data_IF_573351810964
#
_entry.id   IF_573351810964
#
_cell.length_a   1.000
_cell.length_b   1.000
_cell.length_c   1.000
_cell.angle_alpha   90.00
_cell.angle_beta   90.00
_cell.angle_gamma   90.00
#
_symmetry.space_group_name_H-M   'P 1'
#
loop_
_entity.id
_entity.type
_entity.pdbx_description
1 polymer ?
#
# COMPACT_ATOMS: atom_id res chain seq x y z
N UNK A 1 14.24 -0.96 -5.90
CA UNK A 1 15.51 -0.41 -6.17
C UNK A 1 15.45 1.02 -5.65
N UNK A 2 15.74 1.51 -4.01
CA UNK A 2 15.54 3.14 -4.25
C UNK A 2 15.59 3.43 -4.81
N UNK A 3 15.30 4.84 -4.79
CA UNK A 3 16.17 6.35 -5.97
C UNK A 3 16.96 6.49 -5.25
N UNK A 4 18.07 6.57 -6.40
CA UNK A 4 19.26 7.33 -5.92
C UNK A 4 19.31 8.66 -5.80
N UNK A 5 18.87 9.19 -4.39
CA UNK A 5 19.12 10.20 -3.87
C UNK A 5 20.64 11.04 -4.57
N UNK A 6 20.27 12.12 -4.48
CA UNK A 6 21.72 13.36 -4.83
C UNK A 6 22.50 12.96 -3.67
N UNK A 7 22.20 11.98 -2.42
CA UNK A 7 23.02 12.57 -1.49
C UNK A 7 23.91 11.66 -1.63
N UNK A 8 25.05 11.77 -1.22
CA UNK A 8 26.28 10.85 -1.38
C UNK A 8 26.36 9.81 0.03
N UNK A 9 25.49 10.03 1.19
CA UNK A 9 25.64 9.66 2.07
C UNK A 9 24.51 9.24 3.05
N UNK A 10 23.88 7.57 2.38
CA UNK A 10 22.51 7.18 2.76
C UNK A 10 22.75 5.82 3.27
N UNK A 11 21.48 5.82 4.08
CA UNK A 11 20.73 4.31 4.62
C UNK A 11 19.42 4.16 4.13
N UNK A 12 18.88 3.11 3.30
CA UNK A 12 17.60 2.89 3.12
C UNK A 12 17.10 1.64 4.33
N UNK A 13 15.66 2.30 4.50
CA UNK A 13 15.31 1.55 5.34
C UNK A 13 13.69 1.27 4.35
N UNK A 14 13.27 -0.37 4.51
CA UNK A 14 12.81 -0.59 3.61
C UNK A 14 11.07 -0.73 4.50
N UNK A 15 11.07 -0.61 6.24
CA UNK A 15 9.49 -0.65 6.16
C UNK A 15 9.67 -0.24 8.12
N UNK A 16 8.98 -1.22 9.02
CA UNK A 16 9.05 0.15 10.57
C UNK A 16 9.89 -0.98 11.43
N UNK A 17 10.22 -2.17 11.02
CA UNK A 17 11.00 -3.09 11.62
C UNK A 17 12.69 -2.88 11.20
N UNK A 18 12.66 -2.29 10.19
CA UNK A 18 14.47 -2.22 9.77
C UNK A 18 14.39 -0.83 10.09
N UNK A 19 13.35 0.15 10.68
CA UNK A 19 13.14 1.26 11.35
C UNK A 19 13.61 1.25 12.48
N UNK A 20 12.93 0.43 13.45
CA UNK A 20 12.91 0.02 14.66
C UNK A 20 14.79 -0.37 14.74
N UNK A 21 15.25 -1.22 13.69
CA UNK A 21 16.57 -1.93 14.14
C UNK A 21 17.59 -0.43 14.02
N UNK A 22 17.24 0.08 13.34
CA UNK A 22 18.16 1.35 13.03
C UNK A 22 17.78 2.23 14.05
N UNK A 23 16.99 2.53 14.68
CA UNK A 23 16.46 2.94 15.84
C UNK A 23 17.61 2.88 17.47
N UNK A 24 17.53 1.33 17.70
CA UNK A 24 18.20 0.18 18.52
C UNK A 24 19.62 0.03 18.39
N UNK A 25 19.84 0.57 17.48
CA UNK A 25 21.51 0.54 16.78
C UNK A 25 21.88 1.83 17.17
N UNK A 26 21.24 3.38 17.40
CA UNK A 26 21.32 4.63 17.51
C UNK A 26 21.54 4.73 18.96
N UNK A 27 20.27 3.87 19.91
CA UNK A 27 20.71 4.20 21.03
C UNK A 27 21.38 3.47 22.04
N UNK A 28 21.52 2.42 21.22
CA UNK A 28 22.05 1.29 22.29
C UNK A 28 23.40 0.69 21.61
N UNK A 29 24.07 1.19 20.38
CA UNK A 29 25.63 0.78 20.30
C UNK A 29 26.58 1.65 20.63
N UNK A 30 27.53 1.14 20.81
CA UNK A 30 29.16 1.58 21.27
C UNK A 30 30.07 1.32 20.06
N UNK A 31 31.44 2.00 19.93
CA UNK A 31 32.30 1.59 19.50
C UNK A 31 32.89 0.98 19.96
N UNK A 32 33.05 -0.27 19.06
CA UNK A 32 33.77 -1.78 19.55
C UNK A 32 32.88 -2.46 20.04
N UNK A 33 31.68 -2.64 19.69
CA UNK A 33 30.50 -3.39 20.76
C UNK A 33 30.15 -4.96 19.78
N UNK A 34 30.82 -4.39 18.29
CA UNK A 34 30.30 -5.27 17.04
C UNK A 34 29.22 -5.23 16.53
N UNK A 35 28.73 -4.79 17.02
CA UNK A 35 26.91 -4.04 16.42
C UNK A 35 26.94 -3.27 14.94
N UNK A 36 28.14 -2.38 14.80
CA UNK A 36 28.34 -1.69 13.47
C UNK A 36 29.08 -2.83 12.47
N UNK A 37 29.24 -4.16 12.58
CA UNK A 37 29.65 -5.12 11.73
C UNK A 37 28.03 -5.29 11.07
N UNK A 38 27.26 -5.66 12.08
CA UNK A 38 26.10 -6.21 12.30
C UNK A 38 24.78 -5.32 10.86
N UNK A 39 25.27 -4.15 12.01
CA UNK A 39 24.22 -3.15 11.12
C UNK A 39 24.67 -3.04 8.91
N UNK A 40 26.06 -3.40 9.29
CA UNK A 40 26.39 -2.29 7.83
C UNK A 40 26.26 -4.28 7.11
N UNK A 41 26.71 -5.57 8.14
CA UNK A 41 26.21 -6.53 6.90
C UNK A 41 24.78 -6.45 6.55
N UNK A 42 23.39 -6.21 7.26
CA UNK A 42 22.12 -5.71 6.95
C UNK A 42 21.94 -5.37 5.97
N UNK A 43 22.42 -3.66 5.97
CA UNK A 43 21.92 -2.79 5.36
C UNK A 43 22.87 -2.37 4.09
N UNK A 44 23.96 -3.69 3.88
CA UNK A 44 25.13 -3.82 3.00
C UNK A 44 24.84 -3.36 1.37
N UNK A 45 23.47 -3.59 1.11
CA UNK A 45 23.22 -3.20 -0.31
C UNK A 45 22.12 -1.98 0.03
N UNK A 46 21.41 -1.73 0.49
CA UNK A 46 21.10 -0.85 0.96
C UNK A 46 21.35 1.02 1.67
N UNK A 47 22.69 0.83 1.98
CA UNK A 47 23.65 2.27 2.39
C UNK A 47 25.17 2.66 1.69
N UNK A 48 25.24 3.52 1.82
CA UNK A 48 26.50 4.10 0.46
C UNK A 48 27.50 3.43 0.77
N UNK A 49 28.65 3.16 0.03
CA UNK A 49 29.74 2.25 0.44
C UNK A 49 30.85 2.98 1.46
N UNK A 50 30.53 4.24 1.53
CA UNK A 50 32.02 4.49 2.67
C UNK A 50 30.36 4.92 3.73
N UNK A 51 29.35 3.84 4.01
CA UNK A 51 28.83 4.67 5.21
C UNK A 51 29.45 4.21 6.77
N UNK A 52 29.33 4.94 7.54
CA UNK A 52 29.76 4.86 8.88
C UNK A 52 28.68 4.82 9.92
N UNK A 53 27.82 3.76 10.45
CA UNK A 53 26.30 4.12 11.28
C UNK A 53 26.73 4.93 12.48
N UNK A 54 28.58 5.02 12.93
CA UNK A 54 28.15 5.76 14.47
C UNK A 54 28.38 7.41 13.87
N UNK A 55 29.51 7.84 13.07
CA UNK A 55 29.32 8.86 12.50
C UNK A 55 28.51 9.55 11.28
N UNK A 56 27.50 8.63 10.82
CA UNK A 56 26.51 9.22 9.76
C UNK A 56 25.47 9.20 10.43
N UNK A 57 24.39 8.47 11.33
CA UNK A 57 23.31 8.44 12.55
C UNK A 57 23.52 9.83 13.63
N UNK A 58 24.47 10.72 13.78
CA UNK A 58 24.52 11.51 14.43
C UNK A 58 23.56 12.98 13.71
N UNK A 59 23.35 13.00 12.89
CA UNK A 59 22.25 13.48 12.65
C UNK A 59 21.87 13.06 10.97
N UNK A 60 20.98 12.99 11.08
CA UNK A 60 19.69 12.26 9.89
C UNK A 60 18.79 13.37 9.27
N UNK A 61 18.42 13.34 7.61
CA UNK A 61 17.82 13.81 7.01
C UNK A 61 16.39 12.57 6.59
N UNK A 62 15.38 12.62 6.80
CA UNK A 62 14.03 11.52 6.13
C UNK A 62 13.62 12.05 5.13
N UNK A 63 14.24 11.31 3.91
CA UNK A 63 13.15 11.67 2.46
C UNK A 63 12.40 10.52 2.18
N UNK A 64 11.64 10.37 1.43
CA UNK A 64 10.43 9.34 0.94
C UNK A 64 10.57 9.41 -0.34
N UNK A 65 9.87 8.12 -0.93
CA UNK A 65 9.53 8.12 -2.21
C UNK A 65 8.19 8.92 -2.13
N UNK A 66 7.91 9.48 -3.81
CA UNK A 66 7.10 10.18 -3.83
C UNK A 66 5.67 9.62 -3.21
N UNK A 67 5.60 8.44 -3.53
CA UNK A 67 4.00 7.32 -4.15
C UNK A 67 3.97 6.70 -2.50
N UNK A 68 5.23 6.54 -1.71
CA UNK A 68 4.92 5.76 0.04
C UNK A 68 3.32 6.11 0.47
N UNK A 69 3.03 4.71 1.22
CA UNK A 69 1.75 5.18 2.20
C UNK A 69 2.25 6.20 3.00
N UNK A 70 1.34 7.36 3.68
CA UNK A 70 1.79 8.60 4.30
C UNK A 70 2.02 8.28 5.83
N UNK A 71 0.62 7.06 6.48
CA UNK A 71 0.78 6.74 8.00
C UNK A 71 1.94 6.09 8.13
N UNK A 72 2.48 5.25 7.55
CA UNK A 72 3.20 4.55 7.73
C UNK A 72 4.81 4.99 7.70
N UNK A 73 5.12 5.59 6.76
CA UNK A 73 5.92 7.01 6.75
C UNK A 73 6.21 7.46 7.84
N UNK A 74 5.23 8.19 8.23
CA UNK A 74 4.77 9.05 9.40
C UNK A 74 5.54 8.32 10.49
N UNK A 75 4.99 7.18 11.00
CA UNK A 75 5.14 6.38 11.76
C UNK A 75 6.79 6.01 12.01
N UNK A 76 7.45 5.85 10.59
CA UNK A 76 9.03 5.95 11.11
C UNK A 76 9.08 7.17 11.43
N UNK A 77 9.15 8.06 10.39
CA UNK A 77 9.28 9.39 10.84
C UNK A 77 9.30 9.89 12.55
N UNK A 78 8.10 9.80 13.00
CA UNK A 78 8.35 9.79 14.14
C UNK A 78 8.62 8.96 15.40
N UNK A 79 9.47 7.86 15.02
CA UNK A 79 9.99 6.80 15.41
C UNK A 79 11.79 7.20 15.81
N UNK A 80 12.30 7.90 14.39
CA UNK A 80 13.45 8.43 14.12
C UNK A 80 13.34 10.13 15.34
N UNK A 81 12.21 10.38 15.15
CA UNK A 81 12.37 12.00 15.52
C UNK A 81 12.52 11.35 17.65
N UNK A 82 11.68 10.33 17.92
CA UNK A 82 11.66 9.84 19.22
C UNK A 82 13.33 9.54 19.70
N UNK A 83 13.85 8.67 18.79
CA UNK A 83 14.81 7.78 19.23
C UNK A 83 16.22 9.21 19.52
N UNK A 84 16.29 10.13 18.35
CA UNK A 84 17.04 11.48 18.59
C UNK A 84 16.93 12.08 19.65
N UNK A 85 15.39 12.48 20.23
CA UNK A 85 14.93 12.95 21.29
C UNK A 85 15.77 12.21 22.20
N UNK A 86 15.63 11.07 22.42
CA UNK A 86 16.15 10.18 23.10
C UNK A 86 17.73 10.19 23.27
N UNK A 87 18.24 9.87 22.53
CA UNK A 87 20.10 10.94 22.13
C UNK A 87 20.30 11.30 22.42
N UNK A 88 20.11 12.66 22.27
CA UNK A 88 20.81 14.11 22.39
C UNK A 88 20.00 14.47 22.85
N UNK A 89 18.76 14.49 23.25
CA UNK A 89 17.93 15.31 24.68
C UNK A 89 16.52 16.33 23.41
N UNK A 90 15.51 16.93 24.22
CA UNK A 90 14.71 17.30 23.04
C UNK A 90 14.93 18.49 22.88
N UNK A 91 16.05 19.72 23.49
CA UNK A 91 16.61 20.65 23.25
C UNK A 91 17.60 20.96 21.91
N UNK A 92 18.12 19.83 21.44
CA UNK A 92 18.85 19.39 20.17
C UNK A 92 18.54 19.02 18.91
N UNK A 93 17.26 18.34 18.90
CA UNK A 93 16.62 17.65 17.88
C UNK A 93 16.51 18.49 16.89
N UNK A 94 16.40 19.56 16.47
CA UNK A 94 16.50 20.70 15.26
C UNK A 94 17.78 20.47 14.71
N UNK A 95 18.68 20.05 15.15
CA UNK A 95 20.18 20.28 14.92
C UNK A 95 20.81 18.49 14.45
N UNK A 96 19.66 17.31 15.07
CA UNK A 96 19.61 16.29 14.58
C UNK A 96 18.96 15.27 13.68
N UNK A 97 17.81 16.42 14.14
CA UNK A 97 16.87 15.31 12.96
C UNK A 97 15.99 16.31 11.81
N UNK A 98 16.18 15.70 10.80
CA UNK A 98 15.21 16.68 9.55
C UNK A 98 13.86 15.82 8.71
N UNK A 99 12.65 16.33 8.71
CA UNK A 99 12.17 15.16 8.15
C UNK A 99 11.26 16.38 6.70
N UNK A 100 11.73 15.67 5.63
CA UNK A 100 11.65 16.22 4.27
C UNK A 100 10.27 15.74 3.40
N UNK A 101 8.79 16.35 3.75
CA UNK A 101 7.58 16.86 2.75
C UNK A 101 8.12 16.62 1.38
N UNK A 102 8.23 14.74 1.45
CA UNK A 102 8.71 14.35 -0.09
C UNK A 102 6.92 13.82 -0.40
N UNK A 103 5.92 13.43 0.48
CA UNK A 103 4.99 12.60 -0.56
C UNK A 103 4.28 13.72 -1.21
N UNK A 104 3.45 13.42 -2.13
CA UNK A 104 2.78 13.89 -3.21
C UNK A 104 1.09 14.35 -2.51
N UNK A 105 0.72 15.37 -2.41
CA UNK A 105 -0.68 15.48 -1.75
C UNK A 105 -1.52 14.95 -3.07
N UNK A 106 -1.36 14.62 -4.03
CA UNK A 106 -2.20 13.56 -5.14
C UNK A 106 -2.17 12.35 -4.80
N UNK A 107 -1.25 11.72 -3.82
CA UNK A 107 -0.99 10.09 -3.84
C UNK A 107 -1.97 10.35 -2.30
N UNK A 108 -1.82 10.98 -1.41
CA UNK A 108 -2.88 11.23 0.02
C UNK A 108 -3.87 11.03 -0.22
N UNK A 109 -4.74 11.99 -1.25
CA UNK A 109 -5.83 12.26 -1.22
C UNK A 109 -6.36 10.77 -1.83
N UNK A 110 -5.72 9.70 -2.64
CA UNK A 110 -6.38 8.66 -2.91
C UNK A 110 -6.07 7.47 -2.09
N UNK A 111 -4.79 7.50 -1.43
CA UNK A 111 -4.74 6.68 -0.05
C UNK A 111 -5.65 6.87 1.10
N UNK A 112 -5.85 8.10 1.09
CA UNK A 112 -7.55 8.40 2.22
C UNK A 112 -8.97 7.87 1.83
N UNK A 113 -8.83 8.22 0.83
CA UNK A 113 -10.01 7.80 -0.24
C UNK A 113 -10.25 5.87 -0.13
N UNK A 114 -8.89 5.46 -0.29
CA UNK A 114 -9.15 4.01 -0.26
C UNK A 114 -9.63 3.43 1.39
N UNK A 115 -8.75 3.86 2.04
CA UNK A 115 -8.51 3.64 3.76
C UNK A 115 -10.10 4.02 4.27
N UNK A 116 -10.68 5.09 3.45
CA UNK A 116 -12.16 5.20 3.92
C UNK A 116 -13.17 4.26 3.16
N UNK A 117 -13.07 3.83 1.91
CA UNK A 117 -13.68 2.55 1.61
C UNK A 117 -13.47 1.64 2.69
N UNK A 118 -12.45 1.14 2.78
CA UNK A 118 -11.97 0.05 3.88
C UNK A 118 -12.50 0.35 5.59
N UNK A 119 -12.79 1.45 6.21
CA UNK A 119 -13.16 1.56 7.05
C UNK A 119 -14.75 1.54 6.69
N UNK A 120 -15.35 1.72 5.91
CA UNK A 120 -16.76 1.60 5.97
C UNK A 120 -17.49 0.19 5.44
N UNK A 121 -16.15 -0.62 4.70
CA UNK A 121 -16.69 -2.32 4.35
C UNK A 121 -16.07 -2.61 6.07
N UNK A 122 -15.51 -2.25 7.08
CA UNK A 122 -15.44 -2.50 8.03
C UNK A 122 -16.32 -2.12 9.48
N UNK A 123 -17.22 -1.53 9.54
CA UNK A 123 -18.04 -0.46 10.12
C UNK A 123 -18.95 -1.88 10.23
N UNK A 124 -20.24 -2.04 10.95
CA UNK A 124 -21.35 -2.95 10.89
C UNK A 124 -22.60 -2.57 10.83
N UNK A 125 -22.57 -1.07 11.08
CA UNK A 125 -23.60 -0.14 10.72
C UNK A 125 -23.47 0.13 9.47
N UNK A 126 -22.19 0.02 8.31
CA UNK A 126 -22.34 0.43 6.61
C UNK A 126 -22.62 -0.80 6.14
N UNK A 127 -23.32 -1.05 4.81
CA UNK A 127 -23.07 -1.80 4.12
C UNK A 127 -22.08 -2.52 3.35
N UNK A 128 -21.23 -3.39 3.42
CA UNK A 128 -20.36 -3.87 3.16
C UNK A 128 -19.85 -4.34 1.53
N UNK A 129 -18.85 -3.93 1.12
CA UNK A 129 -18.25 -3.87 -0.04
C UNK A 129 -18.16 -5.72 -0.24
N UNK A 130 -18.44 -5.78 -1.74
CA UNK A 130 -18.73 -7.21 -2.07
C UNK A 130 -16.87 -7.25 -2.86
N UNK A 131 -16.14 -6.42 -3.58
CA UNK A 131 -14.92 -6.01 -3.57
C UNK A 131 -14.60 -4.68 -3.72
N UNK A 132 -13.17 -4.41 -3.68
CA UNK A 132 -12.49 -2.98 -4.54
C UNK A 132 -11.76 -3.35 -5.44
N UNK A 133 -12.19 -2.34 -6.98
CA UNK A 133 -11.34 -2.46 -7.86
C UNK A 133 -10.45 -1.39 -8.13
N UNK A 134 -9.23 -1.75 -8.31
CA UNK A 134 -7.95 -0.61 -8.34
C UNK A 134 -7.49 -0.80 -9.83
N UNK A 135 -8.09 0.75 -10.47
CA UNK A 135 -7.30 0.32 -12.06
C UNK A 135 -6.46 1.35 -12.01
N UNK A 136 -5.33 1.24 -13.00
CA UNK A 136 -4.13 1.33 -13.45
C UNK A 136 -3.09 0.75 -13.61
N UNK A 137 -2.29 1.00 -14.42
CA UNK A 137 -1.04 0.20 -14.91
C UNK A 137 -0.28 -0.27 -13.95
N UNK A 138 0.29 -1.74 -14.07
CA UNK A 138 0.88 -2.68 -13.43
C UNK A 138 2.02 -2.28 -12.94
N UNK A 139 2.77 -1.15 -13.35
CA UNK A 139 4.30 -0.83 -13.62
C UNK A 139 4.19 0.72 -12.48
N UNK A 140 3.01 0.91 -12.16
CA UNK A 140 2.83 2.38 -11.60
C UNK A 140 2.20 2.08 -10.09
N UNK A 141 3.44 2.68 -9.17
CA UNK A 141 3.75 2.28 -7.94
C UNK A 141 2.96 3.07 -6.68
N UNK A 142 2.10 3.93 -7.88
CA UNK A 142 1.14 4.42 -6.79
C UNK A 142 0.22 4.05 -6.45
N UNK A 143 -0.47 3.29 -8.14
CA UNK A 143 -1.22 2.09 -8.34
C UNK A 143 -1.34 1.20 -7.33
N UNK A 144 -0.17 0.41 -7.43
CA UNK A 144 0.29 -1.25 -6.53
C UNK A 144 -0.12 -0.72 -5.02
N UNK A 145 0.54 0.45 -4.51
CA UNK A 145 -0.16 1.53 -3.33
C UNK A 145 -1.24 1.19 -2.45
N UNK A 146 -2.14 1.80 -3.52
CA UNK A 146 -3.50 1.75 -3.38
C UNK A 146 -3.80 0.45 -3.25
N UNK A 147 -3.46 -1.05 -3.61
CA UNK A 147 -4.10 -2.19 -3.74
C UNK A 147 -3.38 -2.90 -1.94
N UNK A 148 -2.13 -2.46 -1.71
CA UNK A 148 -1.98 -2.85 -0.52
C UNK A 148 -2.57 -2.35 0.77
N UNK A 149 -3.08 -1.27 0.85
CA UNK A 149 -4.02 -0.76 1.78
C UNK A 149 -5.84 -1.55 1.90
N UNK A 150 -6.29 -2.26 0.67
CA UNK A 150 -7.39 -3.15 1.18
C UNK A 150 -6.24 -4.49 1.83
N UNK A 151 -5.78 -4.90 0.78
CA UNK A 151 -4.74 -6.28 1.18
C UNK A 151 -4.52 -5.81 2.62
N UNK A 152 -4.11 -5.27 3.27
CA UNK A 152 -3.47 -5.05 4.70
C UNK A 152 -5.55 -5.09 5.53
N UNK A 153 -6.09 -4.84 5.24
CA UNK A 153 -7.10 -4.58 5.84
C UNK A 153 -7.94 -6.08 5.96
N UNK A 154 -7.85 -6.99 5.02
CA UNK A 154 -8.45 -8.28 4.68
C UNK A 154 -9.75 -7.95 4.05
N UNK A 155 -9.94 -6.40 3.06
CA UNK A 155 -11.04 -6.27 2.60
C UNK A 155 -10.64 -6.98 0.39
N UNK A 156 -11.46 -7.82 0.38
CA UNK A 156 -11.20 -8.27 -1.27
C UNK A 156 -10.83 -7.15 -2.14
N UNK A 157 -9.76 -7.24 -3.01
CA UNK A 157 -9.56 -6.58 -3.74
C UNK A 157 -8.60 -6.97 -5.35
N UNK A 158 -9.03 -6.03 -5.88
CA UNK A 158 -8.49 -6.78 -7.57
C UNK A 158 -7.76 -5.48 -8.65
N UNK A 159 -6.61 -5.63 -8.71
CA UNK A 159 -5.75 -4.84 -9.24
C UNK A 159 -5.90 -4.80 -11.06
N UNK A 160 -6.63 -4.23 -11.87
CA UNK A 160 -6.22 -3.82 -13.24
C UNK A 160 -5.65 -3.16 -14.04
N UNK A 161 -4.89 -3.35 -14.98
CA UNK A 161 -4.56 -2.34 -16.03
C UNK A 161 -5.44 -1.78 -16.83
N UNK A 162 -6.15 -3.01 -17.19
CA UNK A 162 -6.90 -2.56 -18.29
C UNK A 162 -8.19 -3.00 -18.26
N UNK A 163 -9.73 -2.36 -19.01
CA UNK A 163 -11.02 -3.35 -19.03
C UNK A 163 -10.63 -4.73 -19.19
N UNK A 164 -10.08 -5.33 -20.25
CA UNK A 164 -9.93 -6.80 -21.34
C UNK A 164 -9.45 -7.37 -20.05
N UNK A 165 -8.80 -7.51 -18.58
CA UNK A 165 -8.80 -7.92 -17.43
C UNK A 165 -9.95 -9.09 -17.16
N UNK A 166 -10.91 -8.47 -16.99
CA UNK A 166 -12.59 -8.84 -16.83
C UNK A 166 -12.84 -9.60 -17.91
N UNK A 167 -12.54 -10.52 -18.12
CA UNK A 167 -13.32 -11.36 -19.17
C UNK A 167 -15.21 -11.29 -19.23
N UNK A 168 -15.67 -11.81 -19.97
CA UNK A 168 -16.68 -12.79 -20.34
C UNK A 168 -17.17 -13.67 -19.95
N UNK A 169 -16.44 -14.79 -19.31
CA UNK A 169 -16.54 -15.53 -19.12
C UNK A 169 -16.50 -16.11 -17.52
N UNK A 170 -16.73 -14.87 -16.99
CA UNK A 170 -16.77 -14.19 -15.65
C UNK A 170 -15.53 -14.47 -15.05
N UNK A 171 -14.41 -13.91 -15.59
CA UNK A 171 -12.96 -14.09 -15.17
C UNK A 171 -12.12 -12.90 -15.06
N UNK A 172 -11.18 -12.21 -14.65
CA UNK A 172 -10.43 -12.06 -13.33
C UNK A 172 -8.68 -12.01 -13.52
N UNK A 173 -8.15 -11.46 -14.52
CA UNK A 173 -6.93 -11.82 -14.66
C UNK A 173 -6.47 -10.18 -14.01
N UNK A 174 -5.95 -10.08 -12.77
CA UNK A 174 -5.29 -8.90 -11.98
C UNK A 174 -3.97 -9.18 -11.32
N UNK A 175 -3.13 -8.23 -10.74
CA UNK A 175 -2.19 -8.01 -10.34
C UNK A 175 -2.67 -8.45 -8.28
N UNK A 176 -1.33 -8.94 -7.84
CA UNK A 176 -1.30 -9.09 -6.55
C UNK A 176 -0.52 -8.22 -6.02
N UNK A 177 -0.53 -8.05 -4.68
CA UNK A 177 0.51 -7.45 -3.60
C UNK A 177 2.00 -7.25 -4.01
N UNK A 178 1.92 -8.57 -4.14
CA UNK A 178 3.13 -9.59 -4.63
C UNK A 178 4.16 -8.83 -6.02
N UNK A 179 2.95 -8.82 -6.83
CA UNK A 179 3.64 -7.96 -8.37
C UNK A 179 2.95 -9.67 -8.99
N UNK A 180 2.93 -10.57 -8.70
CA UNK A 180 2.69 -11.55 -9.65
C UNK A 180 1.14 -11.19 -10.36
N UNK A 181 1.20 -11.35 -12.01
CA UNK A 181 -0.41 -11.36 -12.27
C UNK A 181 -0.93 -12.70 -12.68
N UNK A 182 -1.95 -13.21 -11.65
CA UNK A 182 -3.03 -14.10 -11.74
C UNK A 182 -3.93 -14.02 -12.58
N UNK A 183 -4.76 -15.04 -13.00
CA UNK A 183 -6.30 -15.52 -12.96
C UNK A 183 -7.05 -16.12 -11.63
N UNK A 184 -8.17 -15.31 -11.50
CA UNK A 184 -8.52 -15.94 -10.44
C UNK A 184 -8.96 -16.96 -10.70
N UNK A 185 -9.34 -18.13 -9.35
CA UNK A 185 -9.85 -19.10 -9.46
C UNK A 185 -11.44 -19.12 -9.70
N UNK A 186 -11.75 -19.50 -11.03
CA UNK A 186 -13.19 -18.90 -12.01
C UNK A 186 -14.23 -19.64 -10.50
N UNK A 187 -15.47 -18.74 -10.14
CA UNK A 187 -15.49 -17.51 -10.80
C UNK A 187 -15.73 -16.11 -10.13
N UNK A 188 -14.95 -15.00 -10.73
CA UNK A 188 -14.81 -13.67 -10.70
C UNK A 188 -16.38 -12.94 -9.40
N UNK A 189 -17.14 -12.80 -9.84
CA UNK A 189 -18.57 -12.83 -9.50
C UNK A 189 -19.49 -14.09 -8.91
N UNK A 190 -19.04 -14.27 -8.19
CA UNK A 190 -19.91 -15.30 -7.40
C UNK A 190 -21.32 -15.07 -6.73
N UNK A 191 -22.16 -16.47 -6.87
CA UNK A 191 -23.07 -16.61 -6.26
C UNK A 191 -23.30 -15.66 -5.17
N UNK A 192 -23.12 -15.70 -3.62
CA UNK A 192 -22.62 -15.06 -2.78
C UNK A 192 -22.74 -13.47 -3.01
N UNK A 193 -22.38 -13.12 -4.11
CA UNK A 193 -22.45 -11.44 -4.49
C UNK A 193 -23.46 -10.97 -5.45
N UNK A 194 -23.75 -12.39 -5.89
CA UNK A 194 -25.20 -11.50 -6.98
C UNK A 194 -26.23 -12.08 -6.14
N UNK A 195 -26.83 -12.89 -5.11
CA UNK A 195 -27.97 -13.60 -4.75
C UNK A 195 -28.07 -13.51 -3.52
N UNK A 196 -29.10 -13.53 -2.85
CA UNK A 196 -29.13 -13.76 -1.20
C UNK A 196 -30.40 -14.80 -1.49
N UNK A 197 -30.21 -15.72 -0.31
CA UNK A 197 -31.08 -16.45 0.35
C UNK A 197 -31.95 -16.51 1.49
N UNK A 198 -33.27 -16.32 1.11
CA UNK A 198 -34.08 -16.09 2.87
C UNK A 198 -33.87 -17.39 3.22
N UNK A 199 -35.04 -17.46 4.89
CA UNK A 199 -34.72 -18.83 5.25
C UNK A 199 -35.71 -19.83 4.65
N UNK A 200 -36.36 -19.08 3.79
CA UNK A 200 -37.45 -20.38 2.97
C UNK A 200 -36.77 -21.08 2.09
N UNK A 201 -35.58 -20.48 1.26
CA UNK A 201 -34.96 -20.67 0.46
C UNK A 201 -35.17 -20.35 -0.83
N UNK A 202 -35.32 -19.52 -0.61
CA UNK A 202 -35.86 -18.51 -2.09
C UNK A 202 -34.75 -17.50 -2.40
N UNK A 203 -34.10 -17.72 -3.36
CA UNK A 203 -33.20 -16.79 -4.22
C UNK A 203 -33.68 -15.41 -4.68
N UNK A 204 -32.99 -14.35 -4.18
CA UNK A 204 -33.22 -12.75 -4.60
C UNK A 204 -31.98 -12.27 -4.93
N UNK A 205 -32.22 -11.36 -5.45
CA UNK A 205 -30.93 -10.44 -6.75
C UNK A 205 -30.22 -9.90 -5.11
N UNK A 206 -29.26 -9.95 -5.27
CA UNK A 206 -28.74 -8.86 -4.32
C UNK A 206 -28.18 -7.59 -4.82
N UNK A 207 -27.54 -6.22 -3.95
CA UNK A 207 -27.15 -5.54 -4.67
C UNK A 207 -25.71 -5.75 -4.74
N UNK A 208 -25.10 -5.69 -5.92
CA UNK A 208 -23.52 -5.71 -5.98
C UNK A 208 -22.73 -4.46 -5.89
N UNK A 209 -21.80 -4.58 -4.42
CA UNK A 209 -21.06 -3.08 -4.15
C UNK A 209 -19.74 -2.97 -4.32
N UNK A 210 -19.51 -2.91 -5.20
CA UNK A 210 -17.86 -2.32 -5.28
C UNK A 210 -17.32 -1.27 -5.06
N UNK A 211 -15.96 -0.79 -4.47
CA UNK A 211 -15.51 0.02 -3.89
C UNK A 211 -14.52 0.34 -5.49
N UNK A 212 -14.73 1.66 -5.67
CA UNK A 212 -13.44 1.84 -7.06
C UNK A 212 -12.60 3.15 -6.73
N UNK A 213 -11.21 2.75 -7.38
CA UNK A 213 -10.02 3.81 -7.22
C UNK A 213 -9.31 3.22 -8.41
N UNK A 214 -8.68 4.66 -8.40
CA UNK A 214 -7.69 4.42 -9.64
C UNK A 214 -6.37 5.60 -9.51
N UNK A 215 -5.10 4.69 -10.32
CA UNK A 215 -3.86 5.23 -10.35
C UNK A 215 -3.88 6.71 -10.60
N UNK A 216 -2.94 7.52 -10.29
CA UNK A 216 -2.94 8.85 -10.76
C UNK A 216 -2.78 9.14 -12.11
N UNK A 217 -2.21 8.33 -12.93
CA UNK A 217 -1.97 8.35 -14.07
C UNK A 217 -2.75 7.71 -14.81
N UNK A 218 -4.25 6.93 -14.16
CA UNK A 218 -5.17 6.23 -15.17
C UNK A 218 -5.98 7.65 -15.40
N UNK A 219 -6.59 7.43 -17.35
CA UNK A 219 -7.63 7.73 -17.66
C UNK A 219 -8.89 7.53 -17.32
N UNK A 220 -10.18 8.36 -16.74
CA UNK A 220 -12.04 8.09 -16.33
C UNK A 220 -12.63 7.06 -17.49
N UNK A 221 -11.62 7.48 -18.33
CA UNK A 221 -12.54 5.71 -19.50
C UNK A 221 -12.13 4.73 -19.18
N UNK A 222 -10.66 4.17 -18.74
CA UNK A 222 -10.29 2.68 -18.19
C UNK A 222 -10.98 2.61 -17.34
N UNK A 223 -11.73 3.63 -16.19
CA UNK A 223 -12.00 2.97 -15.10
C UNK A 223 -13.34 2.72 -15.40
N UNK A 224 -14.56 3.89 -16.13
CA UNK A 224 -15.43 3.48 -16.98
C UNK A 224 -15.45 2.41 -17.40
N UNK A 225 -15.05 1.75 -18.41
CA UNK A 225 -14.43 0.49 -19.10
C UNK A 225 -14.62 -0.53 -18.80
N UNK A 226 -13.74 -0.23 -17.56
CA UNK A 226 -13.65 -1.75 -16.58
C UNK A 226 -14.91 -1.60 -15.91
N UNK A 227 -15.67 -0.76 -14.85
CA UNK A 227 -17.17 -0.81 -14.62
C UNK A 227 -18.33 -0.87 -15.74
N UNK A 228 -18.06 -0.91 -16.73
CA UNK A 228 -18.92 -1.34 -17.68
C UNK A 228 -18.82 -2.60 -17.63
N UNK A 229 -17.75 -3.58 -17.99
CA UNK A 229 -17.66 -4.86 -18.05
C UNK A 229 -18.38 -5.70 -16.72
N UNK A 230 -18.31 -4.85 -15.73
CA UNK A 230 -18.98 -5.55 -14.14
C UNK A 230 -20.05 -5.35 -14.24
N UNK A 231 -20.85 -4.43 -14.80
CA UNK A 231 -22.08 -4.18 -14.83
C UNK A 231 -23.20 -5.22 -16.00
N UNK A 232 -22.14 -5.70 -16.90
CA UNK A 232 -22.66 -6.11 -17.89
C UNK A 232 -22.43 -7.77 -17.37
N UNK A 233 -21.38 -7.98 -16.62
CA UNK A 233 -21.33 -9.64 -16.25
C UNK A 233 -22.66 -9.77 -15.25
N UNK A 234 -22.46 -8.51 -13.97
CA UNK A 234 -23.45 -8.51 -13.23
C UNK A 234 -25.23 -8.86 -13.60
N UNK A 235 -25.41 -8.30 -14.61
CA UNK A 235 -27.04 -8.30 -15.73
C UNK A 235 -26.92 -9.65 -16.23
N UNK A 236 -25.65 -10.06 -17.06
CA UNK A 236 -25.85 -11.34 -17.60
C UNK A 236 -26.21 -12.66 -16.81
N UNK A 237 -25.73 -12.86 -15.51
CA UNK A 237 -25.63 -13.77 -14.37
C UNK A 237 -26.91 -14.02 -13.68
N UNK A 238 -27.27 -12.24 -13.76
CA UNK A 238 -28.76 -12.35 -12.94
C UNK A 238 -30.20 -12.87 -13.96
N UNK A 239 -29.44 -12.80 -15.39
CA UNK A 239 -30.84 -13.08 -15.90
C UNK A 239 -30.65 -14.33 -16.00
N UNK A 240 -29.62 -15.44 -16.38
CA UNK A 240 -30.04 -16.85 -16.88
C UNK A 240 -30.52 -17.58 -16.06
N UNK A 241 -30.65 -16.77 -14.44
CA UNK A 241 -30.98 -17.77 -13.19
C UNK A 241 -32.45 -17.12 -12.68
N UNK A 242 -33.55 -16.44 -13.50
CA UNK A 242 -34.25 -15.42 -13.35
C UNK A 242 -35.69 -16.34 -14.07
#
# INVERSE_FOLDING_TARGET
MATKSMCETYVCVKDVEEAQFLSDFMINAKEGDGKAEEFMAKFSKASSSHFDPHKHLQKIGLANQTTMYKKETRAIGQLLQKTMMKKFGPDLINEHYYEFDTICDATQVRQDAVDELCNMHLDPEQPDLDFILVVGGFDSSNTCHLLEIPHMRGVPSFHINMADCIRAENTIQHREVDGQIVESHFPFLTDSMLWSTDEDGNKSKKTLRVGVTSGASTPDKEVQDALGIVMMLNKLLCQEDA
#
